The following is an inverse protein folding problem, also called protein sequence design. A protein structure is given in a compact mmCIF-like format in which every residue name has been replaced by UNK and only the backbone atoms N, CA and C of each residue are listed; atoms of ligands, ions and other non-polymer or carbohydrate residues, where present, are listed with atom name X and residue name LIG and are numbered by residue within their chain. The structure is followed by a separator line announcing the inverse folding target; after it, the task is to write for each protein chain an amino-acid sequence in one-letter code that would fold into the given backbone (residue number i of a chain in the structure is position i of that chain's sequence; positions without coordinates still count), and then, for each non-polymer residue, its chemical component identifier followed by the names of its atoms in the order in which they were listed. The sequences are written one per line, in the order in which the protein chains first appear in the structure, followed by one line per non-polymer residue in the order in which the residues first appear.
data_IF_871273690827
#
_entry.id   IF_871273690827
#
_cell.length_a   1.000
_cell.length_b   1.000
_cell.length_c   1.000
_cell.angle_alpha   90.00
_cell.angle_beta   90.00
_cell.angle_gamma   90.00
#
_symmetry.space_group_name_H-M   'P 1'
#
loop_
_entity.id
_entity.type
_entity.pdbx_description
1 polymer ?
#
# COMPACT_ATOMS: atom_id res chain seq x y z
N UNK A 1 -0.77 -5.35 -84.99
CA UNK A 1 -0.18 -5.57 -83.03
C UNK A 1 -1.19 -4.90 -81.97
N UNK A 2 -2.10 -5.84 -81.53
CA UNK A 2 -3.23 -5.88 -80.59
C UNK A 2 -2.67 -5.19 -79.20
N UNK A 3 -3.36 -4.09 -79.07
CA UNK A 3 -2.81 -3.81 -77.40
C UNK A 3 -3.75 -4.57 -76.14
N UNK A 4 -3.51 -5.70 -75.87
CA UNK A 4 -3.90 -6.08 -74.50
C UNK A 4 -4.52 -4.76 -73.69
N UNK A 5 -5.62 -4.70 -73.13
CA UNK A 5 -6.19 -3.49 -72.26
C UNK A 5 -6.09 -4.08 -70.66
N UNK A 6 -5.10 -4.73 -69.44
CA UNK A 6 -5.54 -4.92 -68.73
C UNK A 6 -6.14 -4.29 -67.73
N UNK A 7 -7.32 -4.81 -67.42
CA UNK A 7 -8.74 -4.10 -66.33
C UNK A 7 -7.45 -4.51 -65.47
N UNK A 8 -7.39 -3.10 -64.57
CA UNK A 8 -6.91 -3.72 -63.34
C UNK A 8 -7.89 -3.08 -62.64
N UNK A 9 -8.34 -4.72 -61.86
CA UNK A 9 -9.32 -4.28 -60.99
C UNK A 9 -8.60 -3.33 -59.50
N UNK A 10 -9.22 -2.38 -58.98
CA UNK A 10 -8.72 -1.90 -57.71
C UNK A 10 -9.48 -3.39 -57.08
N UNK A 11 -8.31 -3.35 -56.12
CA UNK A 11 -8.64 -4.56 -54.97
C UNK A 11 -8.77 -3.27 -53.53
N UNK A 12 -9.88 -3.21 -53.65
CA UNK A 12 -10.23 -2.90 -52.18
C UNK A 12 -10.10 -3.28 -50.76
N UNK A 13 -9.21 -3.20 -49.95
CA UNK A 13 -9.33 -3.75 -48.73
C UNK A 13 -10.02 -3.47 -47.80
N UNK A 14 -10.77 -4.04 -47.31
CA UNK A 14 -12.15 -3.83 -46.17
C UNK A 14 -10.94 -4.20 -44.72
N UNK A 15 -10.80 -2.68 -44.21
CA UNK A 15 -9.83 -2.73 -42.76
C UNK A 15 -11.06 -2.87 -41.85
N UNK A 16 -12.71 -2.88 -41.29
CA UNK A 16 -13.53 -2.90 -40.65
C UNK A 16 -13.08 -4.42 -39.42
N UNK A 17 -12.51 -5.03 -40.46
CA UNK A 17 -12.31 -6.16 -39.71
C UNK A 17 -10.94 -6.65 -38.78
N UNK A 18 -10.01 -5.26 -39.24
CA UNK A 18 -8.61 -5.13 -38.59
C UNK A 18 -9.14 -4.03 -37.23
N UNK A 19 -9.95 -3.09 -37.93
CA UNK A 19 -10.30 -1.98 -37.01
C UNK A 19 -10.88 -2.74 -35.33
N UNK A 20 -11.73 -3.64 -35.65
CA UNK A 20 -12.32 -4.92 -34.37
C UNK A 20 -11.15 -5.41 -34.03
N UNK A 21 -10.80 -5.81 -34.20
CA UNK A 21 -9.79 -6.95 -33.42
C UNK A 21 -9.12 -5.93 -32.63
N UNK A 22 -8.78 -4.49 -33.48
CA UNK A 22 -7.52 -3.73 -32.73
C UNK A 22 -8.86 -3.12 -31.29
N UNK A 23 -9.80 -2.79 -31.36
CA UNK A 23 -10.59 -2.27 -30.40
C UNK A 23 -11.11 -3.24 -29.39
N UNK A 24 -11.30 -4.72 -29.91
CA UNK A 24 -11.20 -5.52 -29.28
C UNK A 24 -10.30 -5.95 -27.92
N UNK A 25 -9.00 -5.88 -28.38
CA UNK A 25 -7.42 -6.14 -27.99
C UNK A 25 -7.47 -4.92 -27.27
N UNK A 26 -8.12 -3.83 -27.44
CA UNK A 26 -7.25 -2.49 -26.92
C UNK A 26 -8.87 -2.46 -25.36
N UNK A 27 -10.01 -3.03 -25.42
CA UNK A 27 -10.88 -2.98 -24.56
C UNK A 27 -10.72 -3.86 -23.41
N UNK A 28 -10.35 -5.16 -23.84
CA UNK A 28 -9.40 -5.94 -23.12
C UNK A 28 -8.35 -5.88 -22.44
N UNK A 29 -7.10 -5.44 -22.95
CA UNK A 29 -6.24 -4.77 -22.02
C UNK A 29 -6.72 -3.66 -21.39
N UNK A 30 -7.43 -2.54 -21.21
CA UNK A 30 -7.95 -1.76 -20.52
C UNK A 30 -8.85 -2.38 -19.18
N UNK A 31 -9.87 -3.39 -19.39
CA UNK A 31 -10.26 -4.04 -18.70
C UNK A 31 -9.37 -4.96 -17.81
N UNK A 32 -8.38 -5.41 -18.03
CA UNK A 32 -7.92 -6.19 -17.64
C UNK A 32 -6.52 -5.48 -16.95
N UNK A 33 -6.29 -4.27 -17.01
CA UNK A 33 -5.36 -3.92 -16.74
C UNK A 33 -5.40 -3.60 -15.20
N UNK A 34 -5.32 -3.89 -14.35
CA UNK A 34 -5.07 -3.69 -12.63
C UNK A 34 -4.11 -2.63 -12.70
N UNK A 35 -4.29 -1.55 -11.58
CA UNK A 35 -3.71 -0.77 -11.24
C UNK A 35 -2.66 -1.59 -9.80
N UNK A 36 -1.76 -2.05 -9.81
CA UNK A 36 -1.22 -2.19 -8.54
C UNK A 36 -0.69 -1.09 -8.06
N UNK A 37 -1.19 -0.71 -6.79
CA UNK A 37 -0.71 0.35 -5.67
C UNK A 37 0.62 0.35 -5.66
N UNK A 38 1.90 1.30 -6.11
CA UNK A 38 3.33 0.90 -5.78
C UNK A 38 3.73 1.08 -4.40
N UNK A 39 4.17 -0.20 -3.69
CA UNK A 39 4.58 0.29 -2.34
C UNK A 39 6.12 0.64 -2.50
N UNK A 40 6.09 2.22 -1.96
CA UNK A 40 7.54 2.92 -1.65
C UNK A 40 8.20 1.64 -1.14
N UNK A 41 8.17 1.44 0.01
CA UNK A 41 9.32 0.15 0.62
C UNK A 41 8.78 -1.03 0.45
N UNK A 42 9.63 -1.79 -0.15
CA UNK A 42 9.99 -3.11 -0.21
C UNK A 42 10.35 -3.97 1.12
N UNK A 43 9.90 -5.23 1.28
CA UNK A 43 10.43 -6.22 1.90
C UNK A 43 10.30 -7.74 1.59
N UNK A 44 11.48 -8.17 2.02
CA UNK A 44 11.59 -9.49 1.60
C UNK A 44 10.79 -10.38 2.64
N UNK A 45 9.84 -10.96 2.68
CA UNK A 45 9.36 -11.72 3.56
C UNK A 45 9.90 -13.01 3.98
N UNK A 46 9.97 -13.37 5.41
CA UNK A 46 10.45 -14.96 5.53
C UNK A 46 9.53 -16.18 4.95
N UNK A 47 10.22 -16.87 4.80
CA UNK A 47 9.48 -18.23 4.14
C UNK A 47 9.00 -19.07 5.34
N UNK A 48 7.82 -19.67 5.07
CA UNK A 48 7.14 -20.32 5.66
C UNK A 48 6.85 -21.24 4.79
N UNK A 49 6.58 -22.77 5.43
CA UNK A 49 5.68 -23.79 5.12
C UNK A 49 4.45 -24.04 5.25
N UNK A 50 3.70 -22.66 6.13
CA UNK A 50 2.41 -22.56 6.29
C UNK A 50 2.08 -21.40 5.46
N UNK A 51 1.06 -21.96 4.34
CA UNK A 51 0.31 -20.48 4.02
C UNK A 51 -0.88 -20.16 4.63
N UNK A 52 -1.02 -18.99 5.27
CA UNK A 52 -1.91 -18.22 5.81
C UNK A 52 -2.53 -17.60 5.25
N UNK A 53 -3.86 -17.66 4.08
CA UNK A 53 -4.92 -16.76 3.73
C UNK A 53 -5.18 -15.63 4.58
N UNK A 54 -4.88 -14.46 3.77
CA UNK A 54 -4.92 -12.93 4.81
C UNK A 54 -6.11 -12.61 3.95
N UNK A 55 -7.13 -12.00 4.17
CA UNK A 55 -8.18 -11.37 3.77
C UNK A 55 -7.99 -10.34 2.83
N UNK A 56 -8.32 -10.49 1.26
CA UNK A 56 -8.13 -9.44 0.80
C UNK A 56 -8.71 -8.17 1.19
N UNK A 57 -10.10 -7.77 1.85
CA UNK A 57 -9.98 -6.65 2.04
C UNK A 57 -10.22 -6.18 3.84
N UNK A 58 -10.18 -4.72 3.91
CA UNK A 58 -10.45 -4.36 5.39
C UNK A 58 -9.28 -5.09 5.79
N UNK A 59 -8.31 -4.81 5.43
CA UNK A 59 -7.11 -5.16 6.21
C UNK A 59 -5.87 -3.87 6.58
N UNK A 60 -5.03 -3.60 7.90
CA UNK A 60 -4.09 -2.56 8.30
C UNK A 60 -3.09 -3.53 8.13
N UNK A 61 -2.49 -2.78 7.44
CA UNK A 61 -1.07 -4.00 6.86
C UNK A 61 0.07 -2.80 7.76
N UNK A 62 0.81 -3.54 8.60
CA UNK A 62 1.74 -3.02 9.16
C UNK A 62 3.14 -3.90 8.70
N UNK A 63 4.07 -3.03 7.89
CA UNK A 63 5.40 -3.40 7.48
C UNK A 63 6.54 -2.74 8.40
N UNK A 64 7.43 -3.88 8.30
CA UNK A 64 8.41 -3.80 9.15
C UNK A 64 9.76 -3.59 8.60
N UNK A 65 10.35 -2.85 8.39
CA UNK A 65 11.75 -2.99 7.46
C UNK A 65 13.02 -3.59 7.90
N UNK A 66 13.95 -4.00 7.31
CA UNK A 66 15.42 -4.45 8.04
C UNK A 66 15.88 -3.84 8.95
N UNK A 67 15.42 -2.29 8.76
CA UNK A 67 15.85 -1.45 10.11
C UNK A 67 14.82 -1.27 11.23
N UNK A 68 13.90 -1.95 11.66
CA UNK A 68 13.24 -2.48 12.27
C UNK A 68 12.12 -0.87 12.46
N UNK A 69 12.05 0.15 11.29
CA UNK A 69 11.08 1.09 10.89
C UNK A 69 9.62 0.42 10.63
N UNK A 70 8.71 0.86 11.23
CA UNK A 70 7.16 0.88 11.19
C UNK A 70 6.69 1.70 10.04
N UNK A 71 5.96 1.09 8.89
CA UNK A 71 5.10 1.96 7.94
C UNK A 71 3.60 0.94 7.99
N UNK A 72 2.80 1.77 7.83
CA UNK A 72 1.51 1.69 7.82
C UNK A 72 0.75 1.63 6.08
N UNK A 73 0.12 0.86 6.11
CA UNK A 73 -0.64 0.71 4.82
C UNK A 73 -1.96 -0.18 5.00
N UNK A 74 -3.77 1.21 4.33
CA UNK A 74 -4.42 0.37 4.57
C UNK A 74 -5.30 0.36 2.79
N UNK A 75 -6.33 -0.74 2.70
CA UNK A 75 -6.52 -0.98 1.45
C UNK A 75 -7.64 -0.16 0.96
N UNK A 76 -8.69 0.01 1.97
CA UNK A 76 -10.49 0.82 1.90
C UNK A 76 -9.71 2.53 1.89
N UNK A 77 -9.96 3.40 0.64
CA UNK A 77 -9.59 4.57 0.22
C UNK A 77 -10.79 5.18 1.22
N UNK A 78 -11.76 4.75 1.83
CA UNK A 78 -13.43 5.27 2.76
C UNK A 78 -12.48 5.71 3.76
N UNK A 79 -12.16 4.57 4.00
CA UNK A 79 -11.44 4.24 5.63
C UNK A 79 -10.29 4.88 5.87
N UNK A 80 -8.93 5.51 4.76
CA UNK A 80 -8.36 5.95 5.14
C UNK A 80 -8.47 7.30 5.33
N UNK A 81 -9.22 7.51 4.56
CA UNK A 81 -10.28 9.37 4.43
C UNK A 81 -10.56 9.85 5.96
N UNK A 82 -11.27 8.42 6.57
CA UNK A 82 -12.05 8.59 7.96
C UNK A 82 -10.98 8.89 8.85
N UNK A 83 -9.70 7.81 8.52
CA UNK A 83 -9.06 7.66 9.58
C UNK A 83 -7.70 8.74 9.75
N UNK A 84 -7.68 9.74 8.64
CA UNK A 84 -7.26 10.81 8.65
C UNK A 84 -7.98 12.03 9.05
N UNK A 85 -8.85 12.02 8.87
CA UNK A 85 -9.76 12.82 9.76
C UNK A 85 -10.04 12.52 10.69
N UNK A 86 -10.40 11.45 11.49
CA UNK A 86 -10.04 11.30 13.29
C UNK A 86 -8.59 11.94 13.71
N UNK A 87 -7.49 11.36 13.15
CA UNK A 87 -6.19 11.77 14.01
C UNK A 87 -6.20 13.32 13.49
N UNK A 88 -6.69 14.55 12.35
CA UNK A 88 -6.63 15.49 12.18
C UNK A 88 -6.96 16.28 13.65
N UNK A 89 -8.60 15.62 13.93
CA UNK A 89 -9.12 15.76 15.37
C UNK A 89 -8.51 15.69 16.48
N UNK A 90 -8.01 14.55 16.51
CA UNK A 90 -7.72 14.09 17.75
C UNK A 90 -6.06 14.29 18.39
N UNK A 91 -5.16 14.55 16.84
CA UNK A 91 -3.98 14.98 17.16
C UNK A 91 -3.78 16.79 16.86
N UNK A 92 -4.96 17.48 16.32
CA UNK A 92 -4.71 18.59 16.19
C UNK A 92 -3.79 19.31 15.09
N UNK A 93 -3.57 18.67 13.83
CA UNK A 93 -2.70 18.56 12.85
C UNK A 93 -2.74 20.00 11.97
N UNK A 94 -3.87 20.39 11.74
CA UNK A 94 -4.65 21.37 10.72
C UNK A 94 -4.37 21.18 9.47
N UNK A 95 -4.40 19.87 8.96
CA UNK A 95 -4.45 19.27 7.85
C UNK A 95 -5.72 20.11 7.31
N UNK A 96 -5.17 20.56 5.96
CA UNK A 96 -6.15 20.46 4.74
C UNK A 96 -7.17 19.50 4.13
N UNK A 97 -8.09 20.15 3.61
CA UNK A 97 -8.63 19.00 2.50
C UNK A 97 -7.97 18.66 1.71
N UNK A 98 -7.16 19.45 0.65
CA UNK A 98 -6.53 18.83 -0.26
C UNK A 98 -5.18 18.01 0.06
N UNK A 99 -4.38 18.18 1.55
CA UNK A 99 -3.57 17.25 2.03
C UNK A 99 -4.39 15.91 2.78
N UNK A 100 -5.58 15.83 2.87
CA UNK A 100 -6.15 14.49 3.41
C UNK A 100 -6.53 13.57 2.39
N UNK A 101 -6.90 14.43 0.88
CA UNK A 101 -6.74 13.77 -0.09
C UNK A 101 -5.77 13.09 -0.38
N UNK A 102 -4.73 13.55 -0.62
CA UNK A 102 -3.58 13.79 -0.92
C UNK A 102 -3.06 11.86 -0.20
N UNK A 103 -3.09 12.19 1.48
CA UNK A 103 -3.05 10.77 1.95
C UNK A 103 -4.02 9.88 1.75
N UNK A 104 -4.97 10.17 1.45
CA UNK A 104 -6.17 9.09 0.55
C UNK A 104 -5.60 8.45 -0.20
N UNK A 105 -4.61 9.24 -1.16
CA UNK A 105 -3.90 8.35 -2.67
C UNK A 105 -2.37 8.24 -2.68
N UNK A 106 -1.97 8.45 -1.16
CA UNK A 106 -0.79 7.46 -1.09
C UNK A 106 -1.47 5.84 -0.61
N UNK A 107 -0.19 5.55 -1.21
CA UNK A 107 -0.48 3.61 -0.87
C UNK A 107 0.25 2.97 0.73
N UNK A 108 1.07 4.17 1.22
CA UNK A 108 1.51 3.75 2.29
C UNK A 108 1.95 5.06 3.53
N UNK A 109 2.35 5.01 4.45
CA UNK A 109 2.82 6.20 5.40
C UNK A 109 3.12 5.61 6.37
N UNK A 110 4.25 6.39 7.11
CA UNK A 110 5.17 6.06 8.16
C UNK A 110 6.22 7.13 8.59
N UNK A 111 5.62 8.57 8.61
CA UNK A 111 6.02 9.78 9.16
C UNK A 111 6.13 10.11 10.43
N UNK A 112 6.64 10.68 11.49
CA UNK A 112 5.92 11.09 11.86
C UNK A 112 5.45 12.15 12.53
N UNK A 113 4.28 11.88 13.37
CA UNK A 113 2.66 13.24 13.11
C UNK A 113 3.39 14.53 12.88
N UNK A 114 4.15 15.04 13.88
CA UNK A 114 5.06 16.46 13.97
C UNK A 114 5.67 17.06 12.60
N UNK A 115 5.90 15.75 11.30
CA UNK A 115 6.51 15.85 9.86
C UNK A 115 5.34 15.35 9.04
N UNK A 116 4.23 14.89 9.45
CA UNK A 116 2.64 14.66 8.45
C UNK A 116 2.71 15.94 7.31
N UNK A 117 2.08 16.70 8.00
CA UNK A 117 1.88 17.91 7.58
C UNK A 117 3.00 18.38 6.43
N UNK A 118 4.00 18.64 6.74
CA UNK A 118 5.75 19.16 6.22
C UNK A 118 5.37 17.81 4.92
N UNK A 119 5.41 16.64 5.10
CA UNK A 119 4.98 15.53 4.06
C UNK A 119 4.21 15.57 2.82
N UNK A 120 3.15 15.73 3.14
CA UNK A 120 1.97 15.83 2.64
C UNK A 120 1.69 17.24 1.93
N UNK A 121 2.35 18.41 2.47
CA UNK A 121 2.82 19.82 1.05
C UNK A 121 3.79 19.22 0.21
N UNK A 122 4.65 18.00 0.32
CA UNK A 122 5.62 17.85 -0.70
C UNK A 122 5.44 17.11 -2.16
N UNK A 123 5.93 17.84 -3.50
CA UNK A 123 5.22 17.00 -4.64
C UNK A 123 5.38 15.20 -4.20
N UNK A 124 4.50 14.45 -5.04
CA UNK A 124 4.73 12.70 -4.74
C UNK A 124 5.90 12.19 -5.11
N UNK A 125 6.59 12.83 -6.10
CA UNK A 125 8.07 12.29 -6.03
C UNK A 125 8.63 12.21 -5.29
N UNK A 126 8.39 13.84 -4.69
CA UNK A 126 9.20 13.80 -3.26
C UNK A 126 9.36 13.06 -1.77
N UNK A 127 7.93 12.82 -2.05
CA UNK A 127 7.19 11.96 -0.48
C UNK A 127 7.32 10.84 -0.82
N UNK A 128 8.05 9.77 -1.78
CA UNK A 128 8.86 8.62 -1.99
C UNK A 128 10.34 8.81 -1.50
N UNK A 129 10.58 9.59 -1.95
CA UNK A 129 12.20 9.66 -1.13
C UNK A 129 12.35 10.10 -0.08
N UNK A 130 11.06 10.91 0.90
CA UNK A 130 11.08 11.02 2.05
C UNK A 130 10.36 9.51 3.01
N UNK A 131 9.80 8.83 2.48
CA UNK A 131 9.46 7.48 3.34
C UNK A 131 10.34 6.59 3.25
N UNK A 132 11.13 6.64 1.78
CA UNK A 132 12.52 6.13 2.15
C UNK A 132 13.58 5.77 3.26
N UNK A 133 13.91 7.37 3.05
CA UNK A 133 14.58 8.24 3.74
C UNK A 133 14.90 7.53 5.53
N UNK A 134 16.16 7.12 5.66
CA UNK A 134 16.49 6.89 6.98
C UNK A 134 15.86 7.11 8.53
N UNK A 135 14.88 8.59 8.29
CA UNK A 135 14.08 9.30 9.08
C UNK A 135 12.55 9.42 9.22
N UNK A 136 12.09 8.11 7.92
CA UNK A 136 11.09 7.66 7.98
C UNK A 136 10.80 6.39 8.61
N UNK A 137 9.36 6.12 9.65
CA UNK A 137 8.84 5.07 9.82
C UNK A 137 7.98 5.93 11.22
N UNK A 138 6.98 5.39 12.11
CA UNK A 138 6.06 5.39 12.64
C UNK A 138 6.92 5.30 13.94
N UNK A 139 6.95 6.09 14.94
CA UNK A 139 7.28 5.88 16.01
C UNK A 139 6.76 4.58 16.93
N UNK A 140 7.69 4.49 17.49
CA UNK A 140 6.94 2.76 18.61
C UNK A 140 7.16 3.67 19.85
N UNK A 141 8.21 4.77 20.17
CA UNK A 141 8.52 4.68 21.58
C UNK A 141 6.85 5.64 22.19
N UNK A 142 6.37 5.31 23.59
CA UNK A 142 5.65 6.35 24.09
C UNK A 142 6.17 7.73 24.38
N UNK A 143 5.17 8.91 23.90
CA UNK A 143 5.62 10.39 24.35
C UNK A 143 4.47 10.35 25.55
N UNK A 144 5.48 10.97 26.95
CA UNK A 144 5.27 11.40 28.21
C UNK A 144 4.72 10.29 28.80
N UNK A 145 5.12 9.13 28.51
CA UNK A 145 4.38 7.92 29.62
C UNK A 145 2.86 7.87 28.88
N UNK A 146 2.63 7.82 27.71
CA UNK A 146 0.92 8.04 27.27
C UNK A 146 1.34 7.02 26.20
N UNK A 147 0.20 7.02 25.37
CA UNK A 147 0.22 5.89 24.12
C UNK A 147 1.40 6.38 23.26
N UNK A 148 1.54 5.47 22.50
CA UNK A 148 2.99 5.65 21.58
C UNK A 148 1.79 6.30 19.92
N UNK A 149 2.34 6.71 18.95
CA UNK A 149 2.00 6.92 17.70
C UNK A 149 2.00 5.78 17.18
N UNK A 150 1.99 5.07 16.56
CA UNK A 150 1.41 3.74 16.61
C UNK A 150 0.44 3.06 17.18
N UNK A 151 -0.15 3.13 18.60
CA UNK A 151 -0.73 2.77 19.24
C UNK A 151 -2.15 3.68 19.08
N UNK A 152 -1.77 5.52 18.56
CA UNK A 152 -2.99 6.17 18.07
C UNK A 152 -3.64 5.85 16.69
N UNK A 153 -2.47 5.43 15.60
CA UNK A 153 -2.64 5.27 14.23
C UNK A 153 -3.77 3.50 14.27
N UNK A 154 -3.07 3.01 15.67
CA UNK A 154 -4.01 1.48 15.49
C UNK A 154 -5.23 1.83 16.06
N UNK A 155 -5.43 2.71 17.07
CA UNK A 155 -7.00 2.65 17.82
C UNK A 155 -8.02 2.99 17.21
N UNK A 156 -7.58 4.62 15.92
CA UNK A 156 -8.58 5.87 14.85
C UNK A 156 -8.49 4.66 13.68
N UNK A 157 -7.85 3.30 13.67
CA UNK A 157 -8.21 2.22 12.31
C UNK A 157 -9.27 1.97 12.69
N UNK A 158 -8.96 1.24 14.32
CA UNK A 158 -9.85 0.63 14.83
C UNK A 158 -11.12 0.88 15.11
N UNK A 159 -10.88 2.45 15.19
CA UNK A 159 -12.37 3.39 15.51
C UNK A 159 -13.39 3.59 14.33
N UNK A 160 -12.54 3.70 13.19
CA UNK A 160 -13.24 3.72 12.15
C UNK A 160 -13.97 2.33 11.33
N UNK A 161 -13.36 1.24 11.46
CA UNK A 161 -13.72 0.04 11.34
C UNK A 161 -13.42 -1.18 11.91
N UNK A 162 -14.35 -1.63 12.96
CA UNK A 162 -13.56 -2.63 14.17
C UNK A 162 -13.81 -4.09 13.86
N UNK A 163 -14.24 -4.31 12.67
CA UNK A 163 -13.48 -4.92 11.58
C UNK A 163 -12.26 -5.40 10.94
N UNK A 164 -11.46 -4.65 11.35
CA UNK A 164 -10.50 -4.33 10.21
C UNK A 164 -9.34 -5.50 11.26
N UNK A 165 -8.66 -6.22 10.07
CA UNK A 165 -7.78 -7.48 10.21
C UNK A 165 -6.48 -6.73 10.17
N UNK A 166 -5.48 -7.14 11.51
CA UNK A 166 -4.03 -6.60 11.11
C UNK A 166 -3.57 -7.66 10.86
N UNK A 167 -2.42 -7.52 9.62
CA UNK A 167 -1.67 -7.91 9.13
C UNK A 167 -0.15 -7.34 9.35
N UNK A 168 0.95 -8.14 9.51
CA UNK A 168 2.56 -7.69 9.81
C UNK A 168 2.77 -8.18 8.85
N UNK A 169 3.56 -7.36 8.04
CA UNK A 169 4.71 -8.02 7.26
C UNK A 169 6.14 -7.52 7.76
N UNK A 170 6.89 -8.28 8.06
CA UNK A 170 8.37 -8.30 8.74
C UNK A 170 9.47 -8.50 7.09
N UNK A 171 10.19 -7.49 7.42
CA UNK A 171 11.66 -8.21 6.43
C UNK A 171 12.15 -9.11 7.06
N UNK A 172 13.02 -10.45 6.39
CA UNK A 172 13.54 -11.57 6.74
C UNK A 172 14.88 -11.26 7.46
N UNK A 173 15.64 -9.69 7.21
CA UNK A 173 16.74 -9.35 7.53
C UNK A 173 16.34 -8.49 9.15
N UNK A 174 14.85 -8.58 9.44
CA UNK A 174 14.62 -7.89 10.48
C UNK A 174 15.06 -8.33 11.96
N UNK A 175 15.83 -7.86 12.96
CA UNK A 175 15.95 -8.52 14.39
C UNK A 175 14.39 -8.60 15.03
N UNK A 176 14.77 -9.79 15.50
CA UNK A 176 13.44 -10.05 16.30
C UNK A 176 12.62 -9.49 17.18
N UNK A 177 13.71 -8.65 18.02
CA UNK A 177 13.88 -7.45 19.01
C UNK A 177 12.81 -6.26 18.30
N UNK A 178 12.67 -5.76 16.83
CA UNK A 178 11.91 -5.09 16.67
C UNK A 178 10.74 -5.44 16.03
N UNK A 179 10.46 -6.73 16.00
CA UNK A 179 9.31 -7.26 15.78
C UNK A 179 8.32 -7.48 16.80
N UNK A 180 9.13 -8.10 18.44
CA UNK A 180 8.54 -8.06 19.43
C UNK A 180 8.06 -6.77 19.81
N UNK A 181 8.92 -5.49 19.68
CA UNK A 181 8.41 -4.30 20.00
C UNK A 181 7.13 -3.97 19.30
N UNK A 182 6.79 -4.12 18.71
CA UNK A 182 5.62 -3.97 17.60
C UNK A 182 4.36 -5.05 17.74
N UNK A 183 4.86 -5.59 18.17
CA UNK A 183 4.15 -7.06 19.03
C UNK A 183 3.56 -6.81 20.72
N UNK A 184 4.33 -6.11 21.02
CA UNK A 184 3.91 -6.01 22.31
C UNK A 184 3.12 -4.35 22.46
N UNK A 185 3.29 -3.84 21.76
CA UNK A 185 2.58 -2.18 21.38
C UNK A 185 1.04 -2.81 20.85
N UNK A 186 0.99 -3.88 20.02
CA UNK A 186 -0.38 -4.32 19.72
C UNK A 186 -1.32 -5.23 20.90
N UNK A 187 -0.33 -5.64 21.39
CA UNK A 187 -0.96 -6.44 23.17
C UNK A 187 -1.29 -5.42 24.16
N UNK A 188 -0.48 -4.48 24.17
CA UNK A 188 -0.81 -3.96 25.29
C UNK A 188 -2.21 -2.69 25.08
N UNK A 189 -2.75 -2.58 23.64
CA UNK A 189 -4.00 -2.63 23.06
C UNK A 189 -5.32 -3.56 23.62
N UNK A 190 -4.85 -5.15 23.89
CA UNK A 190 -5.66 -6.07 24.02
C UNK A 190 -5.70 -6.83 22.53
N UNK A 191 -4.80 -6.41 21.24
CA UNK A 191 -5.10 -6.32 20.00
C UNK A 191 -4.30 -8.17 20.00
N UNK A 192 -4.77 -8.64 19.81
CA UNK A 192 -3.55 -10.52 19.73
C UNK A 192 -4.13 -10.64 18.68
N UNK A 193 -5.02 -10.47 17.87
CA UNK A 193 -5.59 -10.85 16.46
C UNK A 193 -4.61 -10.44 15.38
N UNK A 194 -3.70 -11.10 15.10
CA UNK A 194 -3.30 -10.43 13.38
C UNK A 194 -2.37 -11.47 12.75
N UNK A 195 -2.04 -11.20 11.42
CA UNK A 195 -1.96 -12.11 10.26
C UNK A 195 -0.25 -11.61 10.21
N UNK A 196 0.45 -12.84 10.35
CA UNK A 196 1.77 -12.29 10.16
C UNK A 196 2.00 -13.10 8.51
N UNK A 197 2.65 -12.30 7.58
CA UNK A 197 2.59 -12.42 6.51
C UNK A 197 4.05 -12.89 5.96
N UNK A 198 4.00 -14.17 5.42
CA UNK A 198 4.94 -15.26 4.98
C UNK A 198 5.14 -15.59 3.38
N UNK A 199 6.27 -15.48 2.95
CA UNK A 199 6.06 -16.26 1.35
C UNK A 199 6.03 -17.49 1.62
N UNK A 200 5.56 -18.01 0.62
CA UNK A 200 5.45 -20.08 0.79
C UNK A 200 7.03 -20.61 0.69
N UNK A 201 7.47 -21.61 1.34
CA UNK A 201 9.18 -22.20 0.90
C UNK A 201 8.80 -22.49 -0.26
N UNK A 202 9.54 -22.25 -1.05
CA UNK A 202 9.27 -23.30 -2.58
C UNK A 202 10.79 -23.98 -2.64
N UNK A 203 10.49 -25.87 -2.54
CA UNK A 203 11.24 -26.51 -2.66
C UNK A 203 12.84 -26.63 -3.21
N UNK A 204 13.23 -25.61 -3.83
CA UNK A 204 14.53 -25.16 -3.99
C UNK A 204 15.74 -24.41 -2.97
N UNK A 205 14.87 -24.10 -1.48
CA UNK A 205 15.97 -23.64 -0.70
C UNK A 205 16.13 -24.89 0.18
N UNK A 206 16.98 -25.69 -0.15
CA UNK A 206 17.82 -26.79 0.73
C UNK A 206 19.33 -26.30 1.06
#
# INVERSE_FOLDING_TARGET
MGKLKINKHDIWIDMTPMSDVMVLLLTFFMLTSTFVKNEPVKVNQPSSVSEIKVPENDVLNILVNDKGRVFMSMDNQNDLLSLIQGMNETGSLGLTDAEMKKFQTDPMWGVPLDNLKGYLGLPTEKMTEVITSAEAGVPLDSIDGGKSEFQHWVTEALNVNEDIKIAIKVDAKTPYANMKKVMSELQDMNQNRYYLITTLKTGEDK
#
